data_IF_555513390616
#
_entry.id   IF_555513390616
#
_cell.length_a   1.000
_cell.length_b   1.000
_cell.length_c   1.000
_cell.angle_alpha   90.00
_cell.angle_beta   90.00
_cell.angle_gamma   90.00
#
_symmetry.space_group_name_H-M   'P 1'
#
loop_
_entity.id
_entity.type
_entity.pdbx_description
1 polymer ?
#
# COMPACT_ATOMS: atom_id res chain seq x y z
N UNK A 1 1.64 44.53 20.71
CA UNK A 1 2.06 43.29 20.85
C UNK A 1 0.11 42.20 20.09
N UNK A 2 -0.90 43.08 20.01
CA UNK A 2 -1.87 41.97 19.95
C UNK A 2 -2.28 41.97 18.47
N UNK A 3 -1.43 43.13 17.49
CA UNK A 3 -2.08 43.44 15.87
C UNK A 3 -0.95 42.02 15.66
N UNK A 4 0.36 41.97 16.10
CA UNK A 4 1.40 40.78 15.60
C UNK A 4 0.64 39.38 16.07
N UNK A 5 -0.02 39.46 16.89
CA UNK A 5 -0.04 37.77 17.51
C UNK A 5 -1.59 37.16 16.08
N UNK A 6 -2.35 39.00 16.11
CA UNK A 6 -3.98 38.54 15.11
C UNK A 6 -3.16 38.04 14.02
N UNK A 7 -2.23 38.56 13.52
CA UNK A 7 -1.14 38.50 12.00
C UNK A 7 -0.50 37.17 11.91
N UNK A 8 0.16 36.46 13.01
CA UNK A 8 0.64 34.95 13.36
C UNK A 8 -0.22 34.33 12.91
N UNK A 9 -1.39 34.08 14.13
CA UNK A 9 -3.02 33.37 14.16
C UNK A 9 -3.51 33.35 12.71
N UNK A 10 -3.74 34.92 11.66
CA UNK A 10 -4.18 34.21 10.60
C UNK A 10 -2.93 33.69 9.36
N UNK A 11 -1.82 33.93 9.58
CA UNK A 11 -1.08 32.98 8.57
C UNK A 11 -0.87 31.16 9.21
N UNK A 12 -0.86 31.08 10.65
CA UNK A 12 -1.40 29.93 10.73
C UNK A 12 -2.35 29.00 10.14
N UNK A 13 -3.65 29.78 10.13
CA UNK A 13 -4.85 29.31 9.70
C UNK A 13 -5.14 28.92 8.11
N UNK A 14 -4.47 30.09 7.06
CA UNK A 14 -4.08 29.66 5.65
C UNK A 14 -2.83 28.67 5.65
N UNK A 15 -2.17 28.90 6.05
CA UNK A 15 -0.92 27.13 6.28
C UNK A 15 -1.66 25.55 6.45
N UNK A 16 -2.75 25.76 7.50
CA UNK A 16 -3.61 24.58 8.04
C UNK A 16 -4.42 23.60 6.53
N UNK A 17 -4.88 25.08 6.11
CA UNK A 17 -5.92 24.61 4.83
C UNK A 17 -5.76 24.34 4.04
N UNK A 18 -4.23 24.00 3.58
CA UNK A 18 -3.66 22.75 2.99
C UNK A 18 -3.66 21.85 3.05
N UNK A 19 -3.48 21.20 4.38
CA UNK A 19 -3.34 19.96 4.53
C UNK A 19 -4.40 18.97 3.44
N UNK A 20 -6.40 19.44 3.45
CA UNK A 20 -6.94 18.66 2.63
C UNK A 20 -6.97 18.78 1.09
N UNK A 21 -5.93 19.41 0.50
CA UNK A 21 -6.03 19.98 -0.66
C UNK A 21 -6.06 19.05 -1.87
N UNK A 22 -5.54 18.12 -1.81
CA UNK A 22 -5.43 16.71 -2.16
C UNK A 22 -6.77 15.89 -2.50
N UNK A 23 -7.42 15.57 -0.86
CA UNK A 23 -8.13 14.77 -0.61
C UNK A 23 -9.00 14.09 -1.24
N UNK A 24 -9.70 14.75 -2.72
CA UNK A 24 -10.00 14.51 -3.60
C UNK A 24 -9.63 14.44 -5.01
N UNK A 25 -8.72 14.14 -4.87
CA UNK A 25 -7.44 14.23 -6.77
C UNK A 25 -7.89 12.72 -6.82
N UNK A 26 -8.95 11.74 -6.46
CA UNK A 26 -8.90 10.43 -6.68
C UNK A 26 -10.21 10.31 -6.95
N UNK A 27 -10.48 9.10 -7.63
CA UNK A 27 -11.46 8.65 -8.48
C UNK A 27 -12.87 8.11 -7.02
N UNK A 28 -14.03 8.16 -7.52
CA UNK A 28 -14.84 7.36 -6.58
C UNK A 28 -14.71 5.74 -6.33
N UNK A 29 -14.76 5.50 -4.70
CA UNK A 29 -15.10 4.10 -5.07
C UNK A 29 -15.20 2.90 -6.04
N UNK A 30 -15.96 3.18 -6.54
CA UNK A 30 -16.85 2.61 -7.50
C UNK A 30 -16.34 2.81 -9.12
N UNK A 31 -15.44 3.82 -9.11
CA UNK A 31 -14.93 4.39 -10.41
C UNK A 31 -13.75 3.52 -10.67
N UNK A 32 -13.62 2.87 -9.62
CA UNK A 32 -11.87 1.92 -9.64
C UNK A 32 -12.52 0.60 -10.20
N UNK A 33 -13.30 0.47 -10.46
CA UNK A 33 -13.86 -0.80 -11.19
C UNK A 33 -13.42 -1.07 -12.84
N UNK A 34 -13.42 0.43 -13.33
CA UNK A 34 -13.09 0.41 -14.81
C UNK A 34 -12.09 0.30 -15.08
N UNK A 35 -10.82 0.57 -14.27
CA UNK A 35 -9.61 0.67 -14.42
C UNK A 35 -8.68 -0.73 -13.54
N UNK A 36 -9.49 -1.27 -12.78
CA UNK A 36 -9.17 -2.93 -12.06
C UNK A 36 -8.99 -4.23 -13.78
N UNK A 37 -8.20 -4.33 -13.90
CA UNK A 37 -8.31 -5.10 -14.72
C UNK A 37 -8.14 -6.82 -14.19
N UNK A 38 -8.58 -7.53 -14.41
CA UNK A 38 -8.25 -9.22 -13.51
C UNK A 38 -6.91 -9.33 -13.35
N UNK A 39 -5.68 -8.97 -14.23
CA UNK A 39 -4.57 -9.30 -14.28
C UNK A 39 -3.87 -8.20 -12.91
N UNK A 40 -4.70 -7.24 -12.92
CA UNK A 40 -3.86 -6.78 -11.92
C UNK A 40 -4.11 -7.16 -10.14
N UNK A 41 -5.09 -8.45 -10.09
CA UNK A 41 -5.45 -8.99 -9.08
C UNK A 41 -3.53 -9.33 -7.96
N UNK A 42 -3.95 -9.86 -7.14
CA UNK A 42 -2.55 -10.15 -6.14
C UNK A 42 -2.43 -11.40 -6.25
N UNK A 43 -2.94 -12.51 -6.79
CA UNK A 43 -2.75 -13.33 -7.23
C UNK A 43 -3.73 -13.63 -8.79
N UNK A 44 -3.53 -12.89 -9.66
CA UNK A 44 -3.95 -12.95 -10.85
C UNK A 44 -3.59 -14.36 -11.66
N UNK A 45 -2.34 -15.20 -11.77
CA UNK A 45 -2.05 -16.18 -11.86
C UNK A 45 -1.61 -17.35 -10.97
N UNK A 46 -2.99 -17.69 -10.55
CA UNK A 46 -2.29 -18.54 -9.47
C UNK A 46 -1.57 -19.72 -9.08
N UNK A 47 -2.00 -20.67 -10.95
CA UNK A 47 -1.17 -21.74 -11.14
C UNK A 47 0.51 -21.65 -11.03
N UNK A 48 0.72 -20.07 -11.80
CA UNK A 48 1.91 -19.75 -11.80
C UNK A 48 2.29 -19.53 -10.22
N UNK A 49 1.91 -18.88 -9.59
CA UNK A 49 2.29 -18.16 -8.81
C UNK A 49 2.35 -18.96 -7.34
N UNK A 50 1.92 -20.60 -7.50
CA UNK A 50 2.18 -21.83 -7.01
C UNK A 50 3.32 -22.60 -7.26
N UNK A 51 4.03 -22.41 -8.39
CA UNK A 51 4.74 -23.03 -9.03
C UNK A 51 5.90 -22.65 -8.75
N UNK A 52 6.24 -21.13 -8.67
CA UNK A 52 6.99 -20.44 -8.26
C UNK A 52 7.30 -20.31 -6.48
N UNK A 53 6.24 -20.37 -5.83
CA UNK A 53 6.32 -21.02 -4.61
C UNK A 53 7.12 -22.27 -4.59
N UNK A 54 6.47 -23.51 -5.27
CA UNK A 54 6.78 -24.34 -4.88
C UNK A 54 8.75 -24.25 -5.81
N UNK A 55 9.06 -23.71 -6.51
CA UNK A 55 10.77 -23.69 -6.64
C UNK A 55 11.46 -23.22 -5.61
N UNK A 56 10.61 -21.81 -4.67
CA UNK A 56 11.39 -21.21 -3.77
C UNK A 56 11.71 -21.77 -2.44
N UNK A 57 10.21 -22.79 -2.55
CA UNK A 57 10.28 -23.71 -1.27
C UNK A 57 11.56 -24.63 -1.50
N UNK A 58 11.71 -25.42 -2.46
CA UNK A 58 12.60 -26.01 -2.66
C UNK A 58 14.19 -25.64 -2.97
N UNK A 59 14.56 -24.51 -3.28
CA UNK A 59 16.14 -24.13 -3.23
C UNK A 59 16.08 -23.35 -1.86
N UNK A 60 15.33 -22.43 -1.59
CA UNK A 60 15.53 -21.54 -0.06
C UNK A 60 15.01 -21.67 0.83
N UNK A 61 14.03 -22.16 0.99
CA UNK A 61 12.32 -22.85 2.61
C UNK A 61 13.61 -22.59 3.54
N UNK A 62 14.76 -22.77 4.16
CA UNK A 62 15.61 -22.96 4.67
C UNK A 62 15.36 -21.15 5.56
N UNK A 63 15.65 -20.34 4.33
CA UNK A 63 15.78 -18.93 4.16
C UNK A 63 14.70 -18.41 4.84
N UNK A 64 13.13 -18.94 5.40
CA UNK A 64 12.16 -18.19 5.21
C UNK A 64 11.53 -18.35 4.42
N UNK A 65 10.05 -18.51 4.05
CA UNK A 65 9.40 -18.47 3.06
C UNK A 65 7.82 -17.50 3.00
N UNK A 66 7.59 -17.05 1.84
CA UNK A 66 6.25 -16.01 2.12
C UNK A 66 5.39 -16.34 3.20
N UNK A 67 5.33 -17.19 3.96
CA UNK A 67 4.18 -17.42 4.95
C UNK A 67 4.97 -17.43 6.68
N UNK A 68 3.74 -16.77 7.33
CA UNK A 68 4.46 -16.26 8.74
C UNK A 68 4.72 -17.53 9.76
N UNK A 69 5.10 -19.07 9.34
CA UNK A 69 6.04 -19.74 9.61
C UNK A 69 6.85 -20.16 8.58
N UNK A 70 7.26 -19.21 7.76
CA UNK A 70 8.40 -19.88 6.54
C UNK A 70 9.74 -20.26 6.64
N UNK A 71 10.03 -19.83 8.01
CA UNK A 71 11.66 -19.66 8.43
C UNK A 71 12.02 -20.82 9.16
N UNK A 72 12.32 -22.04 8.23
CA UNK A 72 13.18 -23.44 9.08
C UNK A 72 13.50 -24.20 7.65
N UNK A 73 13.66 -25.25 8.28
CA UNK A 73 14.41 -26.20 7.36
C UNK A 73 13.59 -26.92 6.41
N UNK A 74 13.19 -26.25 5.62
CA UNK A 74 12.17 -26.85 4.34
C UNK A 74 11.04 -27.33 4.83
N UNK A 75 10.67 -27.50 6.40
CA UNK A 75 9.67 -28.96 6.69
C UNK A 75 8.30 -27.91 7.09
N UNK A 76 7.38 -27.28 5.81
CA UNK A 76 6.45 -26.73 5.65
C UNK A 76 5.32 -28.83 5.83
#
# INVERSE_FOLDING_TARGET
MKLKKILSAGVISVLLSQLSACSSLGVKPWERDVLAKDEMALNSAPLDNRLDDHIYFSKEGSSGGRSFAGGGCGCN
#
